data_IF_759183289921
#
_entry.id   IF_759183289921
#
_cell.length_a   1.000
_cell.length_b   1.000
_cell.length_c   1.000
_cell.angle_alpha   90.00
_cell.angle_beta   90.00
_cell.angle_gamma   90.00
#
_symmetry.space_group_name_H-M   'P 1'
#
loop_
_entity.id
_entity.type
_entity.pdbx_description
1 polymer ?
#
# COMPACT_ATOMS: atom_id res chain seq x y z
N UNK A 1 -1.77 0.78 3.65
CA UNK A 1 -1.31 1.00 5.33
C UNK A 1 -0.79 2.02 5.96
N UNK A 2 -0.18 2.97 5.66
CA UNK A 2 0.36 4.26 5.98
C UNK A 2 -0.34 4.90 5.93
N UNK A 3 -1.38 5.48 6.48
CA UNK A 3 -2.73 5.96 6.90
C UNK A 3 -3.14 7.12 5.34
N UNK A 4 -2.22 7.15 4.51
CA UNK A 4 -3.18 7.68 3.30
C UNK A 4 -4.23 7.44 2.63
N UNK A 5 -4.96 8.14 2.46
CA UNK A 5 -6.64 7.85 1.67
C UNK A 5 -6.81 7.47 0.25
N UNK A 6 -6.08 6.32 -0.10
CA UNK A 6 -5.81 5.92 -1.32
C UNK A 6 -5.37 4.71 -1.27
N UNK A 7 -5.64 3.34 -2.32
CA UNK A 7 -5.47 2.46 -2.37
C UNK A 7 -5.28 2.39 -4.06
N UNK A 8 -3.37 1.75 -3.74
CA UNK A 8 -3.26 1.86 -5.04
C UNK A 8 -1.59 0.95 -5.07
N UNK A 9 -1.60 0.24 -5.70
CA UNK A 9 -0.68 -0.98 -5.97
C UNK A 9 0.67 -0.10 -6.39
N UNK A 10 1.97 -0.95 -6.27
CA UNK A 10 3.41 -0.06 -6.95
C UNK A 10 4.01 -1.27 -6.52
N UNK A 11 4.99 -1.44 -7.86
CA UNK A 11 6.07 -2.30 -7.63
C UNK A 11 7.19 -1.43 -6.67
N UNK A 12 8.10 -1.22 -6.09
CA UNK A 12 9.06 -0.70 -5.37
C UNK A 12 10.34 -1.32 -5.45
N UNK A 13 11.48 -0.61 -6.52
CA UNK A 13 12.70 -1.40 -6.71
C UNK A 13 13.95 0.16 -5.88
N UNK A 14 14.23 -1.11 -4.72
CA UNK A 14 15.13 -0.23 -3.56
C UNK A 14 16.87 -0.91 -3.81
N UNK A 15 17.59 0.13 -4.13
CA UNK A 15 18.55 -0.47 -4.34
C UNK A 15 20.11 0.10 -3.46
N UNK A 16 20.74 -0.16 -2.93
CA UNK A 16 21.81 0.48 -2.28
C UNK A 16 23.48 -0.12 -2.93
N UNK A 17 24.34 0.78 -3.18
CA UNK A 17 25.62 0.02 -3.44
C UNK A 17 26.23 -1.22 -2.38
N UNK A 18 26.92 -1.87 -3.01
CA UNK A 18 27.30 -2.51 -2.23
C UNK A 18 28.27 -2.84 -0.91
N UNK A 19 28.97 -1.78 -0.89
CA UNK A 19 30.14 -1.13 -0.28
C UNK A 19 29.19 -0.70 1.29
N UNK A 20 27.70 -0.47 0.94
CA UNK A 20 27.26 0.41 2.21
C UNK A 20 26.71 -0.95 2.82
N UNK A 21 26.55 -2.06 2.54
CA UNK A 21 26.12 -3.14 3.41
C UNK A 21 24.95 -3.56 4.43
N UNK A 22 23.97 -2.59 3.26
CA UNK A 22 22.70 -2.32 3.58
C UNK A 22 21.59 -3.18 3.23
N UNK A 23 20.87 -3.90 4.13
CA UNK A 23 20.01 -4.81 3.68
C UNK A 23 18.37 -3.87 3.84
N UNK A 24 18.06 -3.60 2.73
CA UNK A 24 16.36 -2.90 2.27
C UNK A 24 15.52 -3.49 3.01
N UNK A 25 14.56 -2.84 3.92
CA UNK A 25 13.30 -3.13 4.61
C UNK A 25 12.49 -1.89 4.72
N UNK A 26 11.56 -2.52 4.52
CA UNK A 26 10.34 -1.71 4.38
C UNK A 26 9.48 -1.41 5.80
N UNK A 27 9.10 0.30 6.18
CA UNK A 27 8.78 0.21 7.54
C UNK A 27 7.47 -0.21 7.81
N UNK A 28 7.25 -0.67 9.28
CA UNK A 28 5.84 -1.18 9.57
C UNK A 28 4.53 -0.38 9.08
N UNK A 29 3.57 -1.14 9.04
CA UNK A 29 2.26 -0.44 8.64
C UNK A 29 1.97 0.52 10.09
N UNK A 30 1.20 1.62 10.11
CA UNK A 30 0.73 2.44 10.62
C UNK A 30 -0.55 2.13 10.74
N UNK A 31 -1.14 2.04 9.83
CA UNK A 31 -2.94 1.72 9.77
C UNK A 31 -3.68 0.25 9.37
N UNK A 32 -4.42 -0.22 9.89
CA UNK A 32 -5.19 -1.16 9.65
C UNK A 32 -5.90 -0.62 8.31
N UNK A 33 -5.91 -1.85 7.13
CA UNK A 33 -7.02 -1.31 6.33
C UNK A 33 -7.12 -3.24 5.51
N UNK A 34 -8.54 -3.73 5.53
CA UNK A 34 -9.53 -4.66 5.00
C UNK A 34 -9.10 -4.33 3.08
N UNK A 35 -8.76 -4.90 2.92
CA UNK A 35 -8.29 -4.29 1.38
C UNK A 35 -9.21 -5.12 0.69
N UNK A 36 -10.12 -4.29 -0.64
CA UNK A 36 -11.39 -4.94 -0.91
C UNK A 36 -11.52 -5.93 -2.12
N UNK A 37 -12.02 -6.54 -1.92
CA UNK A 37 -12.27 -7.83 -3.02
C UNK A 37 -11.78 -7.84 -4.40
N UNK A 38 -10.66 -8.79 -4.70
CA UNK A 38 -10.33 -8.65 -6.05
C UNK A 38 -8.48 -8.06 -6.13
N UNK A 39 -8.43 -7.39 -4.73
CA UNK A 39 -7.03 -7.07 -4.67
C UNK A 39 -5.53 -8.17 -4.71
N UNK A 40 -6.15 -9.15 -4.10
CA UNK A 40 -5.73 -10.19 -3.59
C UNK A 40 -5.25 -11.03 -5.20
N UNK A 41 -6.60 -11.29 -6.51
CA UNK A 41 -6.20 -11.05 -7.85
C UNK A 41 -5.41 -10.37 -8.49
N UNK A 42 -5.37 -9.48 -8.37
CA UNK A 42 -4.40 -8.31 -8.78
C UNK A 42 -2.98 -8.94 -8.32
N UNK A 43 -2.71 -9.02 -7.05
CA UNK A 43 -1.34 -9.19 -6.64
C UNK A 43 -1.24 -10.70 -6.96
N UNK A 44 -1.53 -11.81 -7.15
CA UNK A 44 -1.69 -12.88 -7.73
C UNK A 44 -0.95 -12.85 -8.78
N UNK A 45 -1.54 -11.89 -9.90
CA UNK A 45 -1.10 -11.67 -11.26
C UNK A 45 0.29 -11.24 -10.91
N UNK A 46 0.42 -9.99 -10.14
CA UNK A 46 1.97 -9.28 -10.14
C UNK A 46 3.05 -9.85 -9.86
N UNK A 47 2.85 -11.06 -8.56
CA UNK A 47 4.01 -11.91 -8.34
C UNK A 47 4.36 -13.05 -9.21
N UNK A 48 3.53 -13.11 -10.31
CA UNK A 48 3.78 -14.62 -11.28
C UNK A 48 4.96 -13.46 -11.67
N UNK A 49 5.78 -12.50 -11.96
CA UNK A 49 6.72 -12.03 -12.61
C UNK A 49 8.24 -11.70 -11.62
N UNK A 50 7.65 -11.99 -10.47
CA UNK A 50 8.48 -11.50 -9.61
C UNK A 50 9.50 -13.29 -9.20
N UNK A 51 10.56 -13.05 -8.97
CA UNK A 51 11.13 -14.38 -8.38
C UNK A 51 11.42 -14.40 -7.08
N UNK A 52 10.93 -14.88 -6.45
CA UNK A 52 10.87 -15.11 -4.55
C UNK A 52 11.72 -16.11 -4.12
N UNK A 53 12.50 -16.64 -4.75
CA UNK A 53 13.38 -17.74 -4.49
C UNK A 53 14.77 -16.76 -4.78
N UNK A 54 14.94 -15.47 -5.03
CA UNK A 54 15.55 -14.96 -5.43
C UNK A 54 16.77 -14.27 -4.24
N UNK A 55 15.69 -13.85 -3.04
CA UNK A 55 16.18 -13.59 -1.78
C UNK A 55 16.55 -11.81 -1.63
N UNK A 56 15.90 -11.69 -3.04
CA UNK A 56 15.21 -10.02 -3.29
C UNK A 56 14.53 -9.78 -3.15
N UNK A 57 12.95 -10.40 -3.13
CA UNK A 57 11.83 -10.05 -3.14
C UNK A 57 11.45 -9.97 -1.55
N UNK A 58 10.78 -8.52 -1.40
CA UNK A 58 10.68 -8.41 0.06
C UNK A 58 9.14 -8.30 0.24
N UNK A 59 8.32 -9.00 0.76
CA UNK A 59 6.93 -8.65 1.21
C UNK A 59 6.34 -7.79 2.03
N UNK A 60 5.58 -6.75 1.85
CA UNK A 60 5.29 -5.93 2.91
C UNK A 60 4.22 -6.27 3.86
N UNK A 61 4.64 -6.27 5.15
CA UNK A 61 4.07 -6.73 6.52
C UNK A 61 2.57 -6.12 6.20
N UNK A 62 2.04 -7.28 6.83
CA UNK A 62 0.41 -7.31 6.65
C UNK A 62 -0.14 -7.04 8.18
N UNK A 63 -1.08 -5.19 8.26
CA UNK A 63 -1.30 -4.86 9.63
C UNK A 63 -1.98 -5.31 10.37
N UNK A 64 -1.42 -5.50 11.76
CA UNK A 64 -2.10 -5.83 12.66
C UNK A 64 -3.70 -4.96 13.01
N UNK A 65 -4.87 -5.84 13.08
CA UNK A 65 -6.12 -5.55 13.55
C UNK A 65 -5.85 -4.28 14.69
N UNK A 66 -4.92 -4.48 15.64
CA UNK A 66 -5.05 -3.42 16.63
C UNK A 66 -4.51 -2.14 16.46
N UNK A 67 -4.46 -1.44 14.80
CA UNK A 67 -3.87 -0.57 14.77
C UNK A 67 -4.78 0.13 14.17
N UNK A 68 -4.81 1.44 14.12
CA UNK A 68 -5.96 2.83 13.74
C UNK A 68 -6.35 2.05 12.66
N UNK A 69 -7.34 2.04 12.06
CA UNK A 69 -8.31 2.26 10.96
C UNK A 69 -7.71 3.06 9.85
N UNK A 70 -7.46 2.60 8.89
CA UNK A 70 -7.07 3.59 8.02
C UNK A 70 -8.10 4.96 7.41
N UNK A 71 -8.08 5.80 6.95
CA UNK A 71 -9.01 7.05 6.90
C UNK A 71 -9.01 6.46 5.32
N UNK A 72 -10.44 6.57 4.62
CA UNK A 72 -11.68 6.20 3.59
C UNK A 72 -11.26 7.71 3.05
N UNK A 73 -11.00 7.59 1.45
CA UNK A 73 -11.56 8.66 0.81
C UNK A 73 -12.46 9.55 0.87
N UNK A 74 -13.97 9.17 1.61
CA UNK A 74 -15.17 9.81 1.79
C UNK A 74 -14.70 10.40 3.48
N UNK A 75 -14.45 10.29 4.29
CA UNK A 75 -14.20 10.67 5.74
C UNK A 75 -12.66 11.66 4.95
N UNK A 76 -11.70 11.54 4.49
CA UNK A 76 -10.93 12.39 3.67
C UNK A 76 -11.46 13.66 3.04
N UNK A 77 -12.12 13.69 2.29
CA UNK A 77 -12.94 14.76 1.36
C UNK A 77 -14.11 15.12 2.06
N UNK A 78 -14.34 14.23 3.46
CA UNK A 78 -16.05 14.75 4.20
C UNK A 78 -16.14 16.39 4.44
N UNK A 79 -14.98 17.06 4.44
CA UNK A 79 -14.82 18.90 4.70
C UNK A 79 -15.29 19.63 3.20
N UNK A 80 -14.60 19.03 2.37
CA UNK A 80 -15.23 19.65 0.79
C UNK A 80 -17.07 19.61 0.94
N UNK A 81 -16.87 20.70 0.20
CA UNK A 81 -19.07 21.38 -0.09
C UNK A 81 -19.47 20.37 -1.40
N UNK A 82 -20.51 20.05 -0.67
CA UNK A 82 -20.92 19.23 -1.97
C UNK A 82 -21.22 19.94 -3.42
N UNK A 83 -20.93 19.45 -4.34
CA UNK A 83 -21.01 20.28 -5.80
C UNK A 83 -22.93 19.68 -6.06
N UNK A 84 -24.11 20.49 -5.50
CA UNK A 84 -25.54 20.68 -5.52
C UNK A 84 -25.93 20.57 -7.22
N UNK A 85 -25.16 21.87 -8.19
CA UNK A 85 -25.40 21.83 -9.28
C UNK A 85 -23.78 21.59 -10.10
N UNK A 86 -23.96 21.28 -11.27
CA UNK A 86 -23.23 21.58 -12.27
C UNK A 86 -23.06 22.70 -12.88
N UNK A 87 -21.87 23.36 -12.71
CA UNK A 87 -21.45 24.25 -13.83
C UNK A 87 -22.07 24.62 -14.95
N UNK A 88 -22.61 25.10 -15.83
CA UNK A 88 -22.70 24.68 -17.45
C UNK A 88 -21.71 25.71 -17.39
#
# INVERSE_FOLDING_TARGET
YYGVPQVRERLFVVAFADVLDIAPTFPAPTNFLELPRGYEGSRRVALKHVDKESGRFHEIHKPSRRLPKAVGVRAALGDLPKIKEHAT
#
